data_IF_426703818873
#
_entry.id   IF_426703818873
#
_cell.length_a   1.000
_cell.length_b   1.000
_cell.length_c   1.000
_cell.angle_alpha   90.00
_cell.angle_beta   90.00
_cell.angle_gamma   90.00
#
_symmetry.space_group_name_H-M   'P 1'
#
loop_
_entity.id
_entity.type
_entity.pdbx_description
1 polymer ?
#
# COMPACT_ATOMS: atom_id res chain seq x y z
N UNK A 1 -1.16 2.35 26.10
CA UNK A 1 -1.90 3.30 25.45
C UNK A 1 -1.27 3.67 24.20
N UNK A 2 -1.76 3.68 23.11
CA UNK A 2 -0.90 3.40 22.24
C UNK A 2 -1.21 4.92 21.35
N UNK A 3 0.08 5.54 21.33
CA UNK A 3 0.16 7.82 20.64
C UNK A 3 0.46 6.93 19.14
N UNK A 4 -0.28 8.11 18.40
CA UNK A 4 -0.44 8.06 17.15
C UNK A 4 1.18 9.16 16.66
N UNK A 5 1.60 8.76 15.95
CA UNK A 5 2.75 9.85 15.09
C UNK A 5 2.73 9.87 13.68
N UNK A 6 2.13 11.01 13.28
CA UNK A 6 1.68 11.82 12.03
C UNK A 6 3.15 12.35 11.53
N UNK A 7 3.50 12.20 10.44
CA UNK A 7 4.61 12.78 9.83
C UNK A 7 4.26 13.39 8.19
N UNK A 8 4.36 15.00 8.36
CA UNK A 8 3.79 15.36 6.95
C UNK A 8 4.99 16.75 6.60
N UNK A 9 5.83 16.60 5.33
CA UNK A 9 6.56 17.35 4.87
C UNK A 9 7.58 17.76 6.01
N UNK A 10 8.42 16.28 6.65
CA UNK A 10 9.56 16.82 8.05
C UNK A 10 8.78 16.91 9.15
N UNK A 11 7.33 17.64 9.78
CA UNK A 11 6.80 17.71 10.54
C UNK A 11 6.23 16.14 11.45
N UNK A 12 6.81 16.40 12.60
CA UNK A 12 5.87 15.39 13.35
C UNK A 12 4.49 15.76 14.48
N UNK A 13 3.75 15.23 14.37
CA UNK A 13 2.69 15.64 14.98
C UNK A 13 2.68 14.36 15.81
N UNK A 14 2.51 14.13 17.41
CA UNK A 14 1.79 13.18 18.50
C UNK A 14 0.75 13.22 18.84
N UNK A 15 -0.70 12.44 18.48
CA UNK A 15 -1.45 12.66 18.97
C UNK A 15 -1.82 11.44 19.96
N UNK A 16 -2.32 12.12 21.31
CA UNK A 16 -2.49 10.98 22.19
C UNK A 16 -4.04 10.09 22.07
N UNK A 17 -3.95 9.05 23.07
CA UNK A 17 -5.63 8.83 22.78
C UNK A 17 -7.17 9.45 23.11
N UNK A 18 -6.85 10.48 23.67
CA UNK A 18 -7.72 11.62 23.86
C UNK A 18 -7.91 12.66 22.86
N UNK A 19 -6.80 13.06 22.07
CA UNK A 19 -6.67 13.99 21.38
C UNK A 19 -7.55 13.19 19.49
N UNK A 20 -8.30 14.16 18.57
CA UNK A 20 -8.49 14.28 17.63
C UNK A 20 -7.37 14.98 16.54
N UNK A 21 -6.90 13.51 15.78
CA UNK A 21 -5.74 14.00 15.00
C UNK A 21 -6.72 14.54 13.37
N UNK A 22 -6.78 15.73 12.91
CA UNK A 22 -7.48 16.43 11.82
C UNK A 22 -6.18 16.40 10.40
N UNK A 23 -6.69 16.34 9.26
CA UNK A 23 -5.92 16.56 8.34
C UNK A 23 -6.49 17.26 7.38
N UNK A 24 -5.90 18.14 6.35
CA UNK A 24 -7.08 18.43 5.45
C UNK A 24 -5.87 19.67 5.38
N UNK A 25 -6.60 20.69 3.82
CA UNK A 25 -6.03 22.02 3.93
C UNK A 25 -6.41 23.26 4.72
N UNK A 26 -7.52 22.97 5.78
CA UNK A 26 -7.86 23.96 6.62
C UNK A 26 -6.77 24.50 7.67
N UNK A 27 -6.48 25.71 7.74
CA UNK A 27 -5.74 25.83 9.01
C UNK A 27 -5.27 25.33 10.40
N UNK A 28 -6.93 24.78 10.92
CA UNK A 28 -7.42 24.67 11.71
C UNK A 28 -7.06 22.98 12.16
N UNK A 29 -6.76 22.56 10.77
CA UNK A 29 -6.21 20.78 11.26
C UNK A 29 -4.97 20.74 11.89
N UNK A 30 -4.79 19.75 12.30
CA UNK A 30 -3.39 19.20 13.03
C UNK A 30 -2.62 19.14 12.02
N UNK A 31 -2.63 18.72 11.11
CA UNK A 31 -1.80 18.92 9.82
C UNK A 31 -2.60 19.36 8.53
N UNK A 32 -2.06 20.54 8.84
CA UNK A 32 -2.47 21.59 7.61
C UNK A 32 -1.50 20.88 6.01
N UNK A 33 -2.06 20.31 5.70
CA UNK A 33 -1.39 19.89 3.84
C UNK A 33 -0.86 21.24 3.13
N UNK A 34 -2.24 21.74 2.39
CA UNK A 34 -1.90 22.98 1.51
C UNK A 34 -3.41 23.69 1.98
N UNK A 35 -3.15 25.08 2.75
CA UNK A 35 -4.11 25.81 2.56
C UNK A 35 -4.57 26.41 1.44
N UNK A 36 -3.98 26.59 0.00
CA UNK A 36 -4.11 26.89 -1.03
C UNK A 36 -4.43 25.95 -2.31
N UNK A 37 -4.27 24.23 -1.77
CA UNK A 37 -5.14 23.37 -2.86
C UNK A 37 -6.73 23.80 -2.73
N UNK A 38 -7.25 23.85 -3.36
CA UNK A 38 -8.65 23.82 -2.95
C UNK A 38 -9.47 22.31 -3.32
N UNK A 39 -8.24 21.93 -4.59
CA UNK A 39 -8.19 20.23 -4.56
C UNK A 39 -8.17 19.41 -3.60
N UNK A 40 -8.02 19.47 -2.56
CA UNK A 40 -8.26 19.06 -0.99
C UNK A 40 -9.09 19.62 -0.20
N UNK A 41 -9.47 18.80 0.47
CA UNK A 41 -10.99 19.12 1.01
C UNK A 41 -10.16 19.54 2.63
N UNK A 42 -11.37 20.53 3.22
CA UNK A 42 -11.05 21.52 4.33
C UNK A 42 -10.79 20.49 5.56
N UNK A 43 -10.92 19.39 5.55
CA UNK A 43 -10.97 18.36 6.76
C UNK A 43 -11.21 17.24 5.78
N UNK A 44 -9.78 16.84 4.94
CA UNK A 44 -9.77 15.22 4.15
C UNK A 44 -9.88 13.85 4.94
N UNK A 45 -9.37 14.31 6.41
CA UNK A 45 -9.56 12.70 7.26
C UNK A 45 -9.45 12.81 8.67
N UNK A 46 -9.26 11.92 9.44
CA UNK A 46 -9.36 12.35 10.66
C UNK A 46 -8.93 10.94 11.05
N UNK A 47 -7.84 10.94 12.50
CA UNK A 47 -7.61 9.97 13.07
C UNK A 47 -8.52 9.65 14.49
N UNK A 48 -8.87 9.31 15.02
CA UNK A 48 -9.74 9.00 16.20
C UNK A 48 -9.33 7.71 17.20
N UNK A 49 -8.90 7.80 18.55
CA UNK A 49 -8.28 6.28 18.85
C UNK A 49 -10.24 6.12 19.71
N UNK A 50 -10.41 4.90 19.16
CA UNK A 50 -11.69 4.10 19.48
C UNK A 50 -11.84 2.95 19.69
N UNK A 51 -11.90 2.29 20.39
CA UNK A 51 -12.06 0.67 20.94
C UNK A 51 -10.86 0.49 21.31
N UNK A 52 -10.18 0.63 21.76
CA UNK A 52 -8.32 0.17 22.30
C UNK A 52 -7.48 0.43 20.59
N UNK A 53 -7.89 0.85 19.37
CA UNK A 53 -7.45 1.43 18.63
C UNK A 53 -7.30 2.58 18.16
N UNK A 54 -6.07 2.71 16.59
CA UNK A 54 -6.55 4.26 16.26
C UNK A 54 -7.19 3.80 14.69
N UNK A 55 -8.33 4.66 14.39
CA UNK A 55 -9.14 4.69 13.53
C UNK A 55 -8.89 5.69 12.63
N UNK A 56 -8.55 5.73 11.17
CA UNK A 56 -8.34 6.96 9.84
C UNK A 56 -10.37 7.02 9.24
N UNK A 57 -10.78 8.05 9.44
CA UNK A 57 -11.85 7.92 8.69
C UNK A 57 -11.90 9.46 7.47
N UNK A 58 -12.07 9.17 6.53
CA UNK A 58 -12.71 9.60 5.31
C UNK A 58 -13.27 11.06 5.94
N UNK A 59 -12.90 12.14 5.84
CA UNK A 59 -13.95 13.49 6.11
C UNK A 59 -14.51 13.98 4.79
N UNK A 60 -13.93 13.69 3.93
CA UNK A 60 -14.05 13.99 2.31
C UNK A 60 -15.14 13.87 2.52
N UNK A 61 -16.00 14.96 1.06
CA UNK A 61 -17.49 14.41 1.02
C UNK A 61 -17.52 13.86 -0.51
N UNK A 62 -16.38 13.94 -1.20
CA UNK A 62 -16.33 14.38 -2.76
C UNK A 62 -14.82 13.24 -3.14
N UNK A 63 -13.84 13.20 -2.24
CA UNK A 63 -12.59 12.95 -2.54
C UNK A 63 -12.14 11.39 -2.05
N UNK A 64 -11.93 10.33 -2.30
CA UNK A 64 -11.78 9.12 -1.47
C UNK A 64 -9.57 9.80 -1.22
N UNK A 65 -9.79 8.80 -0.08
CA UNK A 65 -8.05 8.88 0.10
C UNK A 65 -7.88 7.51 0.17
N UNK A 66 -6.10 7.47 -0.07
CA UNK A 66 -5.31 6.24 -0.37
C UNK A 66 -4.46 5.93 0.65
N UNK A 67 -4.84 4.81 0.88
CA UNK A 67 -3.83 4.04 2.19
C UNK A 67 -3.26 3.19 1.73
N UNK A 68 -2.03 3.22 1.98
CA UNK A 68 -0.59 2.25 1.26
C UNK A 68 -0.78 1.85 2.74
N UNK A 69 -0.08 0.29 2.87
CA UNK A 69 0.29 -0.27 4.07
C UNK A 69 2.13 -0.50 3.71
N UNK A 70 2.32 -0.89 5.05
CA UNK A 70 3.71 -1.11 4.76
C UNK A 70 4.59 -2.18 3.86
N UNK A 71 3.33 -2.83 3.21
CA UNK A 71 3.62 -4.22 2.20
C UNK A 71 3.56 -3.39 0.67
N UNK A 72 2.88 -2.16 0.68
CA UNK A 72 2.96 -1.54 -0.58
C UNK A 72 1.16 -1.65 -1.05
N UNK A 73 0.58 -2.28 -0.38
CA UNK A 73 -1.22 -2.69 -1.17
C UNK A 73 -1.92 -1.25 -0.82
N UNK A 74 -2.10 -1.34 -1.80
CA UNK A 74 -3.36 0.22 -1.65
C UNK A 74 -4.38 -0.09 -1.01
N UNK A 75 -5.28 0.50 -0.37
CA UNK A 75 -6.71 0.47 -0.56
C UNK A 75 -7.53 2.11 -0.73
N UNK A 76 -8.45 1.82 -0.83
CA UNK A 76 -8.87 2.98 -1.23
C UNK A 76 -9.93 3.51 -0.10
N UNK A 77 -9.91 4.54 0.66
CA UNK A 77 -10.82 4.66 1.86
C UNK A 77 -12.05 6.14 0.66
N UNK A 78 -13.23 5.50 0.67
CA UNK A 78 -14.47 6.43 -0.49
C UNK A 78 -15.11 7.64 0.95
N UNK A 79 -15.54 8.30 0.90
CA UNK A 79 -16.47 9.61 1.88
C UNK A 79 -16.89 8.91 2.69
N UNK A 80 -17.06 9.17 4.02
CA UNK A 80 -17.27 8.81 5.09
C UNK A 80 -17.02 6.85 5.47
N UNK A 81 -16.10 6.36 4.58
CA UNK A 81 -15.40 5.31 5.35
C UNK A 81 -14.28 5.18 6.03
N UNK A 82 -13.88 3.98 6.60
CA UNK A 82 -13.16 4.01 7.93
C UNK A 82 -12.25 2.67 8.21
N UNK A 83 -10.99 2.99 8.52
CA UNK A 83 -9.93 1.91 8.76
C UNK A 83 -9.74 1.68 10.02
N UNK A 84 -9.48 1.00 10.68
CA UNK A 84 -8.45 0.35 11.81
C UNK A 84 -7.00 0.49 11.31
N UNK A 85 -6.07 1.60 12.00
CA UNK A 85 -4.62 1.77 11.78
C UNK A 85 -3.64 0.57 12.65
N UNK A 86 -3.57 -0.52 12.71
CA UNK A 86 -2.73 -1.14 13.34
C UNK A 86 -1.53 -1.52 13.26
N UNK A 87 -0.80 -1.51 11.70
CA UNK A 87 0.57 -1.00 11.57
C UNK A 87 1.10 0.24 10.70
N UNK A 88 2.01 0.54 10.47
CA UNK A 88 2.27 1.58 10.39
C UNK A 88 1.58 1.78 8.46
N UNK A 89 1.13 3.07 8.37
CA UNK A 89 0.16 3.04 7.05
C UNK A 89 1.09 4.96 6.50
N UNK A 90 0.53 4.78 4.90
CA UNK A 90 0.58 5.77 4.39
C UNK A 90 -0.03 6.17 3.54
N UNK A 91 -0.95 7.87 4.12
CA UNK A 91 -2.31 8.38 3.37
C UNK A 91 -1.89 9.29 2.17
N UNK A 92 -2.25 8.94 1.32
CA UNK A 92 -1.98 9.71 0.23
C UNK A 92 -3.32 10.70 -0.37
N UNK A 93 -3.19 11.87 -0.06
CA UNK A 93 -4.35 12.89 -0.56
C UNK A 93 -4.28 13.43 -1.92
N UNK A 94 -5.06 13.30 -2.44
CA UNK A 94 -5.38 14.08 -3.90
C UNK A 94 -5.49 15.71 -3.69
N UNK A 95 -4.98 16.52 -4.22
CA UNK A 95 -5.18 17.75 -4.39
C UNK A 95 -4.67 18.17 -6.34
N UNK A 96 -3.74 19.39 -6.04
CA UNK A 96 -3.17 19.60 -6.85
C UNK A 96 -1.98 19.46 -7.30
N UNK A 97 -1.21 18.84 -5.99
CA UNK A 97 -0.03 17.73 -5.97
C UNK A 97 -0.86 16.79 -5.04
N UNK A 98 -0.30 15.55 -5.13
CA UNK A 98 -0.53 14.42 -4.11
C UNK A 98 0.38 14.64 -3.24
N UNK A 99 -0.84 14.89 -1.65
CA UNK A 99 0.16 15.11 -0.18
C UNK A 99 0.28 13.96 0.23
N UNK A 100 1.10 13.23 0.80
CA UNK A 100 1.43 12.27 1.51
C UNK A 100 1.88 12.29 3.02
N UNK A 101 0.99 11.67 3.99
CA UNK A 101 1.36 11.41 5.33
C UNK A 101 1.53 10.23 5.70
N UNK A 102 2.72 9.88 6.36
CA UNK A 102 3.35 8.91 7.51
C UNK A 102 2.25 8.76 8.47
N UNK A 103 1.95 7.56 9.16
CA UNK A 103 0.89 7.42 9.58
C UNK A 103 1.79 6.48 11.17
N UNK A 104 2.46 6.40 11.87
CA UNK A 104 3.17 5.55 13.02
C UNK A 104 2.30 4.70 13.91
N UNK A 105 2.22 4.25 13.99
CA UNK A 105 1.70 3.11 15.36
C UNK A 105 2.20 2.14 16.16
N UNK A 106 2.28 2.68 17.55
CA UNK A 106 3.52 1.19 18.19
C UNK A 106 2.60 0.55 17.80
N UNK A 107 3.36 -0.89 17.47
CA UNK A 107 2.74 -1.91 17.26
C UNK A 107 2.37 -2.74 18.97
N UNK A 108 1.22 -2.22 18.96
CA UNK A 108 0.13 -3.17 20.59
C UNK A 108 -0.12 -4.44 19.94
N UNK A 109 1.26 -5.46 21.02
CA UNK A 109 1.44 -6.95 21.00
C UNK A 109 1.49 -7.21 19.17
N UNK A 110 2.12 -8.50 19.32
CA UNK A 110 2.69 -9.51 18.14
C UNK A 110 0.92 -9.94 17.78
N UNK A 111 0.00 -9.46 17.06
CA UNK A 111 -1.01 -10.62 16.29
C UNK A 111 -0.58 -11.80 16.56
N UNK A 112 -1.03 -13.00 16.97
CA UNK A 112 -0.90 -13.96 16.85
C UNK A 112 -1.10 -14.66 15.33
N UNK A 113 -0.11 -15.08 14.48
CA UNK A 113 -0.07 -14.85 13.14
C UNK A 113 -1.53 -15.90 13.30
N UNK A 114 -2.84 -15.43 12.33
CA UNK A 114 -3.77 -15.74 11.97
C UNK A 114 -3.29 -17.51 11.77
N UNK A 115 -3.51 -18.20 13.17
CA UNK A 115 -3.60 -19.60 12.92
C UNK A 115 -4.51 -20.26 12.50
N UNK A 116 -4.40 -19.90 10.86
CA UNK A 116 -6.17 -20.23 10.38
C UNK A 116 -6.57 -21.94 10.76
N UNK A 117 -7.32 -21.60 11.48
CA UNK A 117 -8.02 -22.45 11.95
C UNK A 117 -8.16 -23.72 10.78
N UNK A 118 -8.22 -25.24 11.32
CA UNK A 118 -7.94 -26.16 10.16
C UNK A 118 -9.37 -26.68 9.75
N UNK A 119 -10.02 -25.68 9.44
CA UNK A 119 -10.88 -25.37 8.39
C UNK A 119 -10.36 -25.35 7.18
N UNK A 120 -10.22 -26.64 6.30
CA UNK A 120 -9.32 -26.85 4.80
C UNK A 120 -9.47 -25.49 4.18
N UNK A 121 -8.69 -24.88 3.99
CA UNK A 121 -8.61 -23.69 3.01
C UNK A 121 -8.04 -24.30 1.77
N UNK A 122 -8.94 -24.12 1.06
CA UNK A 122 -8.99 -23.51 -0.49
C UNK A 122 -7.21 -22.99 -0.84
N UNK A 123 -5.85 -23.84 -0.02
CA UNK A 123 -4.79 -22.52 -0.59
C UNK A 123 -4.46 -23.50 -1.65
N UNK A 124 -5.01 -22.23 -2.59
CA UNK A 124 -5.18 -22.61 -4.22
C UNK A 124 -3.78 -21.52 -4.33
N UNK A 125 -2.05 -21.87 -4.23
CA UNK A 125 -1.49 -21.69 -4.63
C UNK A 125 0.15 -21.74 -3.53
N UNK A 126 0.24 -22.44 -2.97
CA UNK A 126 1.40 -23.19 -2.06
C UNK A 126 2.15 -23.85 -2.99
N UNK A 127 2.14 -23.95 -4.42
CA UNK A 127 2.54 -24.98 -4.53
C UNK A 127 3.35 -24.56 -6.37
N UNK A 128 3.66 -22.96 -6.64
CA UNK A 128 4.27 -22.07 -7.32
C UNK A 128 5.55 -21.75 -6.52
N UNK A 129 6.46 -22.59 -7.40
CA UNK A 129 8.11 -22.38 -6.84
C UNK A 129 8.84 -21.18 -7.20
N UNK A 130 8.64 -20.02 -6.80
CA UNK A 130 9.13 -18.74 -7.82
C UNK A 130 10.66 -18.58 -7.94
N UNK A 131 11.31 -19.01 -9.13
CA UNK A 131 12.52 -18.94 -9.06
C UNK A 131 13.06 -17.58 -8.93
N UNK A 132 14.66 -17.48 -8.66
CA UNK A 132 15.15 -15.98 -8.39
C UNK A 132 15.16 -15.22 -9.36
N UNK A 133 15.34 -15.74 -10.84
CA UNK A 133 14.86 -15.07 -11.93
C UNK A 133 13.82 -14.22 -11.96
N UNK A 134 12.71 -15.02 -11.71
CA UNK A 134 11.33 -14.41 -11.57
C UNK A 134 11.07 -13.34 -10.54
N UNK A 135 11.85 -13.66 -9.53
CA UNK A 135 11.81 -12.64 -7.93
C UNK A 135 12.34 -11.76 -8.45
N UNK A 136 13.26 -11.51 -9.05
CA UNK A 136 14.19 -10.14 -9.59
C UNK A 136 13.21 -9.55 -10.68
N UNK A 137 12.78 -10.22 -11.46
CA UNK A 137 11.54 -9.82 -12.35
C UNK A 137 10.74 -9.03 -11.42
N UNK A 138 9.98 -9.45 -10.92
CA UNK A 138 9.20 -8.55 -10.24
C UNK A 138 9.26 -7.84 -9.41
N UNK A 139 10.72 -7.51 -8.65
CA UNK A 139 11.05 -6.76 -8.23
C UNK A 139 11.60 -5.91 -8.71
N UNK A 140 11.54 -5.50 -10.12
CA UNK A 140 12.24 -4.43 -11.07
C UNK A 140 11.38 -3.77 -11.49
N UNK A 141 9.91 -5.14 -11.99
CA UNK A 141 8.59 -4.25 -12.47
C UNK A 141 7.66 -3.64 -10.97
N UNK A 142 7.63 -4.41 -10.17
CA UNK A 142 7.01 -3.68 -8.72
C UNK A 142 7.64 -2.59 -8.02
N UNK A 143 8.82 -1.94 -8.53
CA UNK A 143 10.05 -1.14 -7.59
C UNK A 143 8.90 0.02 -7.68
N UNK A 144 7.89 0.38 -7.52
CA UNK A 144 7.15 1.67 -7.26
C UNK A 144 6.96 1.05 -5.50
N UNK A 145 6.05 -0.02 -5.85
CA UNK A 145 5.47 -0.74 -4.77
C UNK A 145 6.26 -1.11 -3.44
N UNK A 146 7.71 -1.59 -4.04
CA UNK A 146 8.81 -1.95 -2.91
C UNK A 146 9.44 -0.76 -2.27
N UNK A 147 9.36 0.72 -2.99
CA UNK A 147 10.33 1.52 -2.28
C UNK A 147 9.32 2.47 -1.15
N UNK A 148 9.74 2.66 -0.07
CA UNK A 148 9.50 3.21 0.43
C UNK A 148 8.89 4.64 0.04
N UNK A 149 6.80 4.91 0.10
CA UNK A 149 5.94 5.12 -0.97
C UNK A 149 6.00 5.62 -1.63
N UNK A 150 5.43 5.81 -2.84
CA UNK A 150 5.86 6.65 -3.86
C UNK A 150 4.87 8.41 -3.86
N UNK A 151 5.52 9.41 -4.31
CA UNK A 151 4.70 10.51 -4.09
C UNK A 151 3.34 10.29 -4.89
N UNK A 152 2.64 9.64 -5.88
CA UNK A 152 1.97 8.72 -6.29
C UNK A 152 1.37 7.59 -5.93
N UNK A 153 0.15 7.60 -6.23
CA UNK A 153 -0.43 6.05 -6.15
C UNK A 153 0.64 4.97 -7.20
N UNK A 154 1.18 3.80 -6.20
CA UNK A 154 2.07 3.07 -7.43
C UNK A 154 1.69 2.27 -8.33
N UNK A 155 2.43 1.96 -9.68
CA UNK A 155 1.81 1.35 -10.81
C UNK A 155 3.21 0.15 -10.77
N UNK A 156 3.14 -0.72 -11.70
CA UNK A 156 3.96 -1.78 -12.45
C UNK A 156 4.61 -0.62 -13.05
N UNK A 157 6.19 -1.04 -13.36
CA UNK A 157 6.90 -0.33 -14.27
C UNK A 157 6.46 -1.41 -15.68
N UNK A 158 6.91 -0.37 -17.33
CA UNK A 158 6.89 -1.34 -18.42
C UNK A 158 7.62 -2.12 -17.93
N UNK A 159 7.47 -3.46 -19.44
CA UNK A 159 8.03 -4.50 -19.28
C UNK A 159 9.67 -3.80 -19.86
N UNK A 160 9.63 -2.64 -20.59
CA UNK A 160 11.24 -2.29 -21.37
C UNK A 160 11.56 -1.66 -19.96
N UNK A 161 11.23 -0.39 -19.14
CA UNK A 161 11.96 -0.31 -18.31
C UNK A 161 12.22 -0.93 -16.89
N UNK A 162 11.82 -2.26 -16.73
CA UNK A 162 12.28 -3.65 -16.34
C UNK A 162 13.31 -4.37 -16.72
N UNK A 163 13.35 -4.55 -17.97
CA UNK A 163 14.36 -4.95 -18.45
C UNK A 163 15.82 -4.20 -18.85
N UNK A 164 15.30 -3.05 -18.79
CA UNK A 164 16.74 -2.06 -18.84
C UNK A 164 17.11 -2.19 -17.34
N UNK A 165 16.99 -2.05 -16.56
CA UNK A 165 17.15 -2.64 -14.81
C UNK A 165 17.95 -3.63 -14.88
N UNK A 166 17.63 -4.38 -15.12
CA UNK A 166 18.17 -5.98 -15.49
C UNK A 166 19.03 -6.04 -16.33
N UNK A 167 19.52 -5.38 -17.30
CA UNK A 167 20.35 -5.62 -18.21
C UNK A 167 19.77 -6.86 -19.55
N UNK A 168 18.33 -7.33 -19.34
CA UNK A 168 17.77 -7.87 -20.12
C UNK A 168 17.02 -7.44 -21.68
N UNK A 169 16.86 -8.72 -22.06
CA UNK A 169 15.90 -8.00 -23.55
C UNK A 169 14.13 -7.90 -22.94
N UNK A 170 13.56 -7.07 -23.72
CA UNK A 170 12.26 -6.95 -23.27
C UNK A 170 11.55 -8.04 -23.00
N UNK A 171 11.27 -8.80 -24.17
CA UNK A 171 10.74 -10.08 -24.51
C UNK A 171 10.95 -11.35 -23.86
N UNK A 172 12.56 -11.30 -22.87
CA UNK A 172 12.70 -12.16 -21.92
C UNK A 172 12.18 -11.87 -20.43
N UNK A 173 11.75 -10.64 -20.03
CA UNK A 173 11.24 -10.18 -19.28
C UNK A 173 9.49 -10.54 -19.71
N UNK A 174 9.42 -10.15 -20.18
CA UNK A 174 7.33 -10.25 -20.79
C UNK A 174 6.99 -12.02 -20.96
N UNK A 175 8.12 -12.60 -21.52
CA UNK A 175 8.27 -14.16 -21.43
C UNK A 175 8.14 -14.79 -20.15
N UNK A 176 8.82 -14.11 -19.34
CA UNK A 176 9.08 -15.13 -18.00
C UNK A 176 8.12 -14.46 -16.51
N UNK A 177 7.53 -13.10 -17.32
CA UNK A 177 6.20 -12.85 -16.37
C UNK A 177 4.96 -13.36 -16.67
N UNK A 178 4.74 -13.63 -18.21
CA UNK A 178 3.50 -14.56 -19.08
C UNK A 178 3.70 -16.01 -18.15
N UNK A 179 4.79 -16.73 -18.52
CA UNK A 179 4.73 -17.89 -17.93
C UNK A 179 4.51 -17.79 -15.82
N UNK A 180 5.04 -17.04 -15.69
CA UNK A 180 4.79 -17.00 -13.92
C UNK A 180 3.53 -17.06 -13.50
N UNK A 181 2.58 -15.84 -14.42
CA UNK A 181 1.43 -15.63 -14.80
C UNK A 181 0.73 -17.04 -14.60
N UNK A 182 0.41 -17.59 -15.73
CA UNK A 182 0.08 -18.54 -16.39
C UNK A 182 0.11 -20.01 -15.42
N UNK A 183 1.45 -19.98 -14.45
CA UNK A 183 2.02 -21.12 -13.56
C UNK A 183 0.81 -21.01 -12.71
N UNK A 184 0.83 -19.39 -11.83
CA UNK A 184 -0.29 -19.13 -10.96
C UNK A 184 -1.71 -19.16 -11.09
N UNK A 185 -1.79 -19.08 -12.04
CA UNK A 185 -3.39 -19.05 -12.39
C UNK A 185 -3.93 -20.69 -12.84
N UNK A 186 -3.04 -21.49 -13.24
CA UNK A 186 -3.02 -23.12 -12.86
C UNK A 186 -3.41 -23.39 -11.46
N UNK A 187 -2.62 -22.40 -10.58
CA UNK A 187 -2.32 -23.01 -9.39
C UNK A 187 -4.02 -21.87 -8.75
N UNK A 188 -4.74 -21.36 -8.97
CA UNK A 188 -5.79 -21.11 -8.76
C UNK A 188 -5.71 -19.41 -8.01
N UNK A 189 -4.19 -18.61 -8.82
CA UNK A 189 -4.64 -17.52 -8.19
C UNK A 189 -5.11 -16.72 -8.82
N UNK A 190 -6.49 -15.91 -8.29
CA UNK A 190 -7.34 -15.24 -9.21
C UNK A 190 -6.77 -14.31 -10.36
N UNK A 191 -7.60 -13.80 -11.18
CA UNK A 191 -7.91 -12.71 -12.10
C UNK A 191 -5.88 -11.86 -12.20
N UNK A 192 -5.24 -13.33 -12.85
CA UNK A 192 -3.84 -12.87 -13.26
C UNK A 192 -4.23 -13.18 -14.70
N UNK A 193 -5.47 -12.60 -15.18
CA UNK A 193 -5.68 -12.43 -16.86
C UNK A 193 -6.13 -11.15 -17.33
N UNK A 194 -6.18 -10.70 -18.63
CA UNK A 194 -6.66 -9.16 -19.18
C UNK A 194 -6.49 -8.01 -18.77
N UNK A 195 -6.66 -7.46 -18.42
CA UNK A 195 -5.79 -5.61 -18.46
C UNK A 195 -5.38 -5.21 -17.63
N UNK A 196 -5.94 -5.47 -16.63
CA UNK A 196 -5.50 -5.58 -14.97
C UNK A 196 -4.49 -6.45 -14.43
N UNK A 197 -4.45 -7.05 -15.47
CA UNK A 197 -3.36 -8.99 -14.84
C UNK A 197 -1.97 -8.46 -14.04
N UNK A 198 -1.00 -7.31 -14.45
CA UNK A 198 0.16 -6.95 -14.26
C UNK A 198 -0.11 -6.37 -12.91
N UNK A 199 -0.98 -5.54 -12.47
CA UNK A 199 -1.72 -4.75 -10.99
C UNK A 199 -2.08 -6.29 -10.19
N UNK A 200 -2.24 -6.98 -10.94
CA UNK A 200 -3.29 -7.99 -10.20
C UNK A 200 -2.47 -8.68 -9.23
N UNK A 201 -1.16 -9.04 -10.78
CA UNK A 201 -0.05 -10.06 -10.00
C UNK A 201 0.90 -9.21 -8.93
N UNK A 202 0.81 -7.87 -8.97
CA UNK A 202 1.47 -7.13 -8.15
C UNK A 202 0.92 -7.41 -6.35
N UNK A 203 -0.69 -7.18 -6.52
CA UNK A 203 -1.32 -7.26 -5.58
C UNK A 203 -1.16 -8.15 -5.11
N UNK A 204 -0.84 -9.95 -5.75
CA UNK A 204 -0.99 -11.19 -5.33
C UNK A 204 0.76 -11.69 -5.09
N UNK A 205 1.72 -10.86 -5.29
CA UNK A 205 3.10 -10.98 -4.99
C UNK A 205 3.28 -10.25 -3.72
N UNK A 206 2.70 -9.17 -3.66
CA UNK A 206 2.95 -8.38 -2.08
C UNK A 206 2.28 -9.01 -0.84
N UNK A 207 1.02 -9.59 -1.42
CA UNK A 207 0.10 -9.93 -0.27
C UNK A 207 0.62 -11.54 0.18
N UNK A 208 0.79 -12.42 -0.90
CA UNK A 208 1.88 -13.62 -0.11
C UNK A 208 3.61 -12.90 -0.48
N UNK A 209 4.16 -12.16 -0.10
CA UNK A 209 5.26 -11.79 0.21
C UNK A 209 6.42 -13.21 -0.45
N UNK A 210 5.91 -12.91 -1.93
CA UNK A 210 6.43 -13.43 -3.40
C UNK A 210 7.70 -12.18 -4.04
N UNK A 211 7.84 -11.39 -3.58
CA UNK A 211 8.67 -10.43 -3.38
C UNK A 211 8.46 -9.29 -2.30
N UNK A 212 9.88 -8.33 -1.96
CA UNK A 212 9.78 -7.85 -0.33
C UNK A 212 10.77 -6.78 -0.83
N UNK A 213 10.77 -5.43 -0.12
CA UNK A 213 11.35 -4.71 -0.59
C UNK A 213 13.20 -5.07 0.21
N UNK A 214 13.67 -6.08 0.47
CA UNK A 214 14.82 -6.89 0.43
C UNK A 214 15.68 -7.07 -0.87
N UNK A 215 14.58 -7.20 -1.74
CA UNK A 215 14.07 -8.05 -3.22
C UNK A 215 14.87 -6.93 -4.46
N UNK A 216 14.96 -5.62 -3.83
CA UNK A 216 15.45 -4.07 -4.16
C UNK A 216 16.99 -4.19 -4.67
N UNK A 217 17.75 -4.24 -3.12
CA UNK A 217 19.22 -4.68 -2.77
C UNK A 217 20.08 -5.64 -3.46
N UNK A 218 19.25 -6.41 -4.51
CA UNK A 218 19.78 -7.42 -4.85
C UNK A 218 20.01 -7.09 -6.78
#
# INVERSE_FOLDING_TARGET
MTNLTVTFDNTVHIGQPTDIVTFGRAADCTVCLDPEDIAVSRRAGVFEFVHDGWRLTNRSTSRPLSVIDERGLRKVLGPGQRLPVEEPIWVLVEGARSHRIRVDVPISHPRPEQTLSPGLPTVVGEKVLVTAAERRTMAALFVEYLRDPPEAVPKPRSYQAAAARLGEKRSTVLRRIEYLRARLTAAGAPSLTGHNALENLAEYALSRRLVTKDDLRQ
#
